data_IF_043965451108
#
_entry.id   IF_043965451108
#
_cell.length_a   1.000
_cell.length_b   1.000
_cell.length_c   1.000
_cell.angle_alpha   90.00
_cell.angle_beta   90.00
_cell.angle_gamma   90.00
#
_symmetry.space_group_name_H-M   'P 1'
#
loop_
_entity.id
_entity.type
_entity.pdbx_description
1 polymer ?
#
# COMPACT_ATOMS: atom_id res chain seq x y z
N UNK A 1 1.96 6.30 9.24
CA UNK A 1 1.29 6.10 7.96
C UNK A 1 1.09 4.85 7.51
N UNK A 2 0.23 4.71 6.33
CA UNK A 2 0.24 3.17 5.91
C UNK A 2 1.50 3.24 4.65
N UNK A 3 2.60 2.77 4.89
CA UNK A 3 3.71 2.27 4.09
C UNK A 3 3.49 1.79 2.99
N UNK A 4 2.20 0.99 2.51
CA UNK A 4 1.97 -0.16 1.61
C UNK A 4 0.68 0.58 0.78
N UNK A 5 0.38 2.06 0.97
CA UNK A 5 -0.63 2.46 -0.23
C UNK A 5 0.45 3.05 -1.44
N UNK A 6 0.34 2.21 -2.28
CA UNK A 6 1.17 2.69 -3.38
C UNK A 6 -0.05 3.80 -4.39
N UNK A 7 0.20 4.41 -4.92
CA UNK A 7 -0.14 5.86 -5.47
C UNK A 7 -1.19 5.09 -6.81
N UNK A 8 -2.65 5.32 -6.64
CA UNK A 8 -3.79 5.21 -7.41
C UNK A 8 -4.00 3.42 -6.64
N UNK A 9 -3.48 3.20 -5.87
CA UNK A 9 -4.14 1.76 -5.13
C UNK A 9 -4.70 1.95 -4.33
N UNK A 10 -5.75 1.37 -3.50
CA UNK A 10 -6.26 1.19 -2.58
C UNK A 10 -6.20 0.22 -1.41
N UNK A 11 -6.81 0.05 -0.52
CA UNK A 11 -6.34 -1.12 0.26
C UNK A 11 -8.23 -1.23 1.54
N UNK A 12 -8.22 -2.56 1.24
CA UNK A 12 -9.43 -2.99 1.08
C UNK A 12 -9.68 -2.67 3.20
N UNK A 13 -10.57 -2.60 2.99
CA UNK A 13 -11.02 -2.03 5.15
C UNK A 13 -11.68 -3.52 5.37
N UNK A 14 -11.23 -3.93 6.72
CA UNK A 14 -10.96 -4.96 7.25
C UNK A 14 -12.41 -5.04 7.85
N UNK A 15 -13.27 -3.96 8.38
CA UNK A 15 -14.38 -3.83 8.79
C UNK A 15 -15.61 -3.54 7.52
N UNK A 16 -15.67 -3.08 6.95
CA UNK A 16 -16.12 -2.30 5.77
C UNK A 16 -16.25 -3.38 4.44
N UNK A 17 -15.44 -4.01 4.32
CA UNK A 17 -14.78 -4.19 3.27
C UNK A 17 -14.75 -4.11 1.70
N UNK A 18 -15.16 -2.80 2.18
CA UNK A 18 -14.69 -1.88 0.84
C UNK A 18 -13.78 -1.13 0.35
N UNK A 19 -13.12 -0.89 -0.91
CA UNK A 19 -11.54 -0.26 -1.36
C UNK A 19 -11.83 1.07 -0.58
N UNK A 20 -10.57 1.18 0.38
CA UNK A 20 -10.62 2.31 0.88
C UNK A 20 -9.37 3.12 -0.40
N UNK A 21 -9.73 4.59 -0.34
CA UNK A 21 -8.69 4.88 -1.96
C UNK A 21 -7.82 6.13 -0.52
N UNK A 22 -7.13 6.46 -0.56
CA UNK A 22 -6.60 7.60 -0.42
C UNK A 22 -6.96 9.10 -0.65
N UNK A 23 -7.51 9.80 0.11
CA UNK A 23 -8.44 11.11 -0.18
C UNK A 23 -7.31 12.24 -0.65
N UNK A 24 -6.33 12.12 -0.09
CA UNK A 24 -5.18 12.97 -0.91
C UNK A 24 -4.20 12.44 -1.21
N UNK A 25 -3.53 12.10 -2.67
CA UNK A 25 -2.28 11.75 -2.78
C UNK A 25 -1.32 12.69 -2.71
N UNK A 26 -0.26 12.58 -2.19
CA UNK A 26 1.23 13.37 -2.64
C UNK A 26 2.13 12.37 -3.32
N UNK A 27 2.74 13.78 -3.99
CA UNK A 27 3.97 12.72 -4.44
C UNK A 27 4.76 11.94 -3.52
N UNK A 28 5.40 10.77 -3.72
CA UNK A 28 6.40 10.69 -2.34
C UNK A 28 7.44 11.33 -2.47
N UNK A 29 7.75 12.14 -1.42
CA UNK A 29 8.99 13.06 -1.49
C UNK A 29 9.97 11.99 -0.83
N UNK A 30 10.67 11.54 -0.93
CA UNK A 30 11.73 10.99 0.00
C UNK A 30 11.87 11.56 1.20
N UNK A 31 11.58 11.31 2.36
CA UNK A 31 11.77 12.18 3.69
C UNK A 31 13.20 11.35 3.61
N UNK A 32 14.02 12.44 4.53
CA UNK A 32 14.94 12.50 4.71
C UNK A 32 15.31 11.59 6.32
N UNK A 33 15.38 10.70 6.17
CA UNK A 33 15.63 9.08 6.91
C UNK A 33 14.67 9.17 8.17
N UNK A 34 13.57 9.79 8.45
CA UNK A 34 12.90 9.46 10.01
C UNK A 34 11.70 8.78 9.53
N UNK A 35 10.71 8.63 8.33
CA UNK A 35 9.37 7.80 8.10
C UNK A 35 9.97 6.61 7.44
N UNK A 36 10.98 5.48 7.60
CA UNK A 36 11.29 4.73 7.44
C UNK A 36 10.38 3.49 7.74
N UNK A 37 9.40 3.31 7.16
CA UNK A 37 8.12 1.82 7.17
C UNK A 37 8.83 1.19 6.93
N UNK A 38 8.91 -0.26 7.72
CA UNK A 38 9.49 -1.23 7.38
C UNK A 38 9.26 -1.85 6.29
N UNK A 39 10.29 -2.01 4.98
CA UNK A 39 10.15 -2.27 3.83
C UNK A 39 10.07 -3.94 4.15
N UNK A 40 10.67 -4.70 5.02
CA UNK A 40 10.96 -6.23 5.34
C UNK A 40 9.10 -6.64 5.45
N UNK A 41 8.77 -5.49 6.36
CA UNK A 41 7.38 -5.98 6.76
C UNK A 41 6.20 -6.44 6.00
N UNK A 42 5.67 -7.86 5.63
CA UNK A 42 4.66 -8.01 4.70
C UNK A 42 3.65 -7.06 5.03
N UNK A 43 2.77 -7.25 3.84
CA UNK A 43 1.38 -6.73 3.92
C UNK A 43 0.17 -7.52 3.88
N UNK A 44 -1.13 -7.36 3.99
CA UNK A 44 -1.69 -8.59 4.20
C UNK A 44 -2.08 -8.52 2.43
N UNK A 45 -2.18 -9.06 1.76
CA UNK A 45 -2.24 -9.14 -0.09
C UNK A 45 -3.57 -9.44 -0.15
N UNK A 46 -4.44 -9.91 0.53
CA UNK A 46 -5.98 -10.08 0.36
C UNK A 46 -6.25 -8.91 0.60
N UNK A 47 -5.83 -7.40 0.79
CA UNK A 47 -6.16 -6.51 1.00
C UNK A 47 -5.80 -5.33 0.35
N UNK A 48 -4.67 -6.07 -0.27
CA UNK A 48 -4.08 -5.01 -1.20
C UNK A 48 -4.73 -4.97 -2.62
N UNK A 49 -4.93 -4.26 -3.09
CA UNK A 49 -5.76 -3.86 -4.27
C UNK A 49 -5.20 -4.23 -5.73
N UNK A 50 -3.72 -3.82 -5.19
CA UNK A 50 -2.66 -3.73 -6.30
C UNK A 50 -1.64 -5.47 -6.43
N UNK A 51 -1.70 -5.98 -5.13
CA UNK A 51 -1.91 -7.52 -5.22
C UNK A 51 -2.81 -8.76 -6.05
N UNK A 52 -4.46 -7.91 -5.73
CA UNK A 52 -5.22 -8.77 -6.19
C UNK A 52 -5.28 -8.56 -7.93
N UNK A 53 -4.90 -7.27 -8.30
CA UNK A 53 -4.48 -7.20 -9.48
C UNK A 53 -3.22 -8.11 -10.62
N UNK A 54 -2.54 -8.12 -9.92
CA UNK A 54 -1.04 -8.78 -10.38
C UNK A 54 -1.54 -10.67 -9.93
N UNK A 55 -2.33 -10.89 -9.17
CA UNK A 55 -1.97 -12.22 -8.71
C UNK A 55 -0.88 -12.61 -7.73
N UNK A 56 -0.26 -11.75 -7.64
CA UNK A 56 1.03 -11.89 -6.39
C UNK A 56 1.53 -10.78 -5.75
N UNK A 57 2.58 -10.95 -4.72
CA UNK A 57 2.92 -9.81 -4.33
C UNK A 57 3.84 -8.63 -4.63
N UNK A 58 3.17 -7.84 -4.65
CA UNK A 58 3.31 -6.03 -4.99
C UNK A 58 4.62 -5.49 -5.38
N UNK A 59 5.41 -6.31 -3.94
CA UNK A 59 6.65 -5.72 -4.04
C UNK A 59 7.85 -6.58 -4.41
N UNK A 60 7.38 -7.53 -5.38
CA UNK A 60 8.56 -8.23 -6.20
C UNK A 60 8.41 -7.97 -7.17
N UNK A 61 7.84 -7.01 -7.82
CA UNK A 61 7.82 -6.20 -9.30
C UNK A 61 8.92 -5.11 -9.02
N UNK A 62 10.09 -5.35 -8.58
CA UNK A 62 10.75 -3.90 -8.49
C UNK A 62 11.51 -4.08 -9.31
#
# INVERSE_FOLDING_TARGET
MSANSWANNGQMCIKCHLMVYPHKQRPLDRPDGLDVSDQSKEHPQNLCEKCKRLGFYCREIR
#
